data_IF_374886041405
#
_entry.id   IF_374886041405
#
_cell.length_a   1.000
_cell.length_b   1.000
_cell.length_c   1.000
_cell.angle_alpha   90.00
_cell.angle_beta   90.00
_cell.angle_gamma   90.00
#
_symmetry.space_group_name_H-M   'P 1'
#
loop_
_entity.id
_entity.type
_entity.pdbx_description
1 polymer ?
#
# COMPACT_ATOMS: atom_id res chain seq x y z
N UNK A 1 -11.33 -11.95 -80.47
CA UNK A 1 -12.41 -11.15 -79.42
C UNK A 1 -11.47 -10.58 -78.04
N UNK A 2 -11.04 -9.54 -77.64
CA UNK A 2 -10.67 -9.29 -76.20
C UNK A 2 -11.67 -9.25 -75.57
N UNK A 3 -12.07 -9.88 -74.76
CA UNK A 3 -13.18 -10.12 -73.38
C UNK A 3 -12.84 -8.32 -73.00
N UNK A 4 -14.10 -7.95 -72.38
CA UNK A 4 -13.71 -6.86 -71.55
C UNK A 4 -13.06 -7.31 -70.25
N UNK A 5 -11.79 -6.30 -70.00
CA UNK A 5 -11.75 -5.88 -68.56
C UNK A 5 -12.70 -5.37 -67.68
N UNK A 6 -13.63 -6.73 -66.93
CA UNK A 6 -14.23 -6.23 -65.53
C UNK A 6 -13.40 -4.91 -65.15
N UNK A 7 -13.57 -4.12 -64.95
CA UNK A 7 -13.40 -3.39 -63.86
C UNK A 7 -13.92 -3.10 -62.83
N UNK A 8 -13.35 -4.35 -61.66
CA UNK A 8 -14.04 -4.30 -60.52
C UNK A 8 -13.69 -2.76 -60.21
N UNK A 9 -14.66 -1.68 -60.21
CA UNK A 9 -14.64 -0.78 -59.43
C UNK A 9 -15.40 -1.07 -57.92
N UNK A 10 -15.30 -1.13 -57.44
CA UNK A 10 -16.03 -1.43 -56.42
C UNK A 10 -16.66 0.09 -56.06
N UNK A 11 -18.03 -0.25 -55.85
CA UNK A 11 -18.61 1.37 -55.99
C UNK A 11 -18.51 1.91 -54.97
N UNK A 12 -18.30 2.94 -54.24
CA UNK A 12 -18.18 3.70 -53.22
C UNK A 12 -19.49 3.43 -52.35
N UNK A 13 -19.29 2.39 -51.17
CA UNK A 13 -19.86 1.90 -50.36
C UNK A 13 -20.42 2.65 -49.47
N UNK A 14 -21.83 2.43 -48.85
CA UNK A 14 -22.44 3.36 -47.73
C UNK A 14 -20.98 3.13 -46.38
N UNK A 15 -20.63 4.13 -46.07
CA UNK A 15 -19.65 4.53 -44.92
C UNK A 15 -19.97 4.08 -43.72
N UNK A 16 -21.65 4.60 -43.26
CA UNK A 16 -22.20 4.76 -42.49
C UNK A 16 -22.75 3.08 -42.03
N UNK A 17 -23.13 2.64 -42.98
CA UNK A 17 -23.67 0.94 -42.85
C UNK A 17 -22.39 0.41 -42.81
N UNK A 18 -21.85 0.03 -43.78
CA UNK A 18 -19.89 -0.45 -43.24
C UNK A 18 -19.51 0.38 -41.60
N UNK A 19 -19.68 0.93 -41.17
CA UNK A 19 -19.10 1.57 -40.57
C UNK A 19 -19.51 0.64 -38.87
N UNK A 20 -21.04 0.84 -38.86
CA UNK A 20 -21.91 0.66 -38.10
C UNK A 20 -21.64 -0.85 -37.96
N UNK A 21 -21.85 -1.63 -38.91
CA UNK A 21 -21.47 -3.11 -38.62
C UNK A 21 -20.32 -3.46 -38.26
N UNK A 22 -19.09 -2.66 -38.92
CA UNK A 22 -17.40 -2.76 -38.57
C UNK A 22 -17.51 -2.95 -37.07
N UNK A 23 -18.27 -1.45 -36.51
CA UNK A 23 -18.13 -1.39 -34.79
C UNK A 23 -18.57 -2.32 -34.18
N UNK A 24 -19.81 -2.91 -34.72
CA UNK A 24 -20.67 -3.86 -33.68
C UNK A 24 -20.35 -5.28 -33.79
N UNK A 25 -19.64 -5.56 -35.11
CA UNK A 25 -18.50 -6.66 -34.85
C UNK A 25 -17.27 -7.00 -33.82
N UNK A 26 -16.57 -5.63 -33.95
CA UNK A 26 -15.47 -5.24 -33.04
C UNK A 26 -16.13 -5.56 -31.47
N UNK A 27 -16.70 -4.98 -31.32
CA UNK A 27 -17.86 -4.64 -29.77
C UNK A 27 -18.25 -6.10 -29.44
N UNK A 28 -18.67 -7.26 -30.49
CA UNK A 28 -18.93 -8.37 -30.13
C UNK A 28 -17.77 -8.99 -30.10
N UNK A 29 -16.64 -9.02 -30.60
CA UNK A 29 -15.60 -9.78 -30.49
C UNK A 29 -14.74 -9.55 -29.17
N UNK A 30 -14.72 -8.08 -28.78
CA UNK A 30 -14.36 -7.89 -27.41
C UNK A 30 -15.19 -7.91 -26.55
N UNK A 31 -16.32 -7.99 -26.70
CA UNK A 31 -17.18 -8.66 -25.41
C UNK A 31 -16.68 -10.20 -24.86
N UNK A 32 -16.98 -10.77 -26.00
CA UNK A 32 -16.83 -12.24 -26.18
C UNK A 32 -15.67 -12.69 -25.08
N UNK A 33 -14.52 -11.96 -25.71
CA UNK A 33 -13.14 -11.96 -24.80
C UNK A 33 -12.83 -11.70 -23.83
N UNK A 34 -13.78 -10.56 -23.03
CA UNK A 34 -13.93 -10.09 -22.35
C UNK A 34 -14.84 -11.04 -20.75
N UNK A 35 -15.71 -11.55 -21.78
CA UNK A 35 -16.67 -12.69 -20.92
C UNK A 35 -15.79 -14.02 -20.65
N UNK A 36 -15.04 -13.89 -21.60
CA UNK A 36 -14.18 -15.48 -20.95
C UNK A 36 -13.41 -15.43 -19.81
N UNK A 37 -12.41 -14.13 -20.24
CA UNK A 37 -11.61 -13.34 -19.37
C UNK A 37 -12.38 -13.55 -17.89
N UNK A 38 -13.48 -12.72 -17.71
CA UNK A 38 -14.45 -12.30 -16.56
C UNK A 38 -14.26 -13.86 -16.10
N UNK A 39 -14.37 -14.90 -16.30
CA UNK A 39 -14.56 -15.75 -15.24
C UNK A 39 -13.47 -16.12 -14.45
N UNK A 40 -12.10 -15.88 -14.61
CA UNK A 40 -10.94 -16.39 -14.36
C UNK A 40 -10.06 -15.22 -13.76
N UNK A 41 -10.27 -14.13 -14.42
CA UNK A 41 -9.88 -13.07 -13.64
C UNK A 41 -10.18 -12.40 -12.35
N UNK A 42 -11.71 -12.19 -12.09
CA UNK A 42 -12.76 -11.74 -11.54
C UNK A 42 -13.97 -12.69 -10.72
N UNK A 43 -14.94 -13.35 -11.66
CA UNK A 43 -15.88 -14.43 -11.11
C UNK A 43 -14.93 -15.56 -10.40
N UNK A 44 -13.99 -15.92 -10.62
CA UNK A 44 -13.23 -17.28 -9.39
C UNK A 44 -12.74 -16.10 -8.07
N UNK A 45 -11.81 -14.95 -7.96
CA UNK A 45 -11.87 -14.63 -7.04
C UNK A 45 -12.58 -14.01 -6.40
N UNK A 46 -14.17 -13.37 -6.85
CA UNK A 46 -14.51 -12.91 -6.20
C UNK A 46 -15.42 -13.58 -5.53
N UNK A 47 -15.59 -15.08 -6.28
CA UNK A 47 -16.36 -16.06 -5.28
C UNK A 47 -15.81 -16.33 -4.20
N UNK A 48 -14.66 -17.00 -4.20
CA UNK A 48 -13.69 -17.38 -3.25
C UNK A 48 -13.59 -16.19 -1.88
N UNK A 49 -13.38 -14.77 -2.32
CA UNK A 49 -13.91 -13.59 -1.61
C UNK A 49 -15.39 -13.89 -0.83
N UNK A 50 -16.40 -14.19 -1.46
CA UNK A 50 -17.37 -14.35 -0.58
C UNK A 50 -17.79 -15.90 -0.27
N UNK A 51 -17.26 -16.42 -0.01
CA UNK A 51 -17.15 -17.76 0.97
C UNK A 51 -15.98 -17.99 1.43
N UNK A 52 -15.04 -16.69 1.77
CA UNK A 52 -14.15 -16.68 2.53
C UNK A 52 -14.55 -16.60 4.52
N UNK A 53 -15.50 -16.43 4.42
CA UNK A 53 -15.84 -16.66 5.29
C UNK A 53 -15.27 -14.81 6.62
N UNK A 54 -14.55 -14.09 5.80
CA UNK A 54 -13.76 -13.30 6.32
C UNK A 54 -14.92 -12.18 6.82
N UNK A 55 -14.78 -11.43 7.84
CA UNK A 55 -15.56 -10.21 8.77
C UNK A 55 -14.87 -9.41 7.62
N UNK A 56 -15.99 -8.49 7.33
CA UNK A 56 -15.71 -6.72 6.96
C UNK A 56 -15.18 -6.04 8.20
N UNK A 57 -15.43 -6.28 9.14
CA UNK A 57 -15.03 -5.82 10.48
C UNK A 57 -13.67 -5.55 10.91
N UNK A 58 -12.66 -4.67 10.10
CA UNK A 58 -11.17 -5.09 10.77
C UNK A 58 -11.16 -5.17 12.44
N UNK A 59 -10.16 -5.90 12.69
CA UNK A 59 -9.76 -6.45 14.06
C UNK A 59 -7.70 -5.88 13.59
N UNK A 60 -7.26 -5.85 15.09
CA UNK A 60 -5.88 -5.39 15.34
C UNK A 60 -5.23 -6.48 15.09
N UNK A 61 -4.15 -6.30 14.25
CA UNK A 61 -3.14 -7.28 14.07
C UNK A 61 -1.69 -6.42 14.85
N UNK A 62 -1.27 -7.30 15.17
CA UNK A 62 0.47 -6.99 15.63
C UNK A 62 1.65 -8.06 15.09
N UNK A 63 2.52 -7.79 14.50
CA UNK A 63 3.41 -8.18 13.64
C UNK A 63 4.39 -9.40 15.05
N UNK A 64 4.23 -10.27 15.10
CA UNK A 64 5.64 -11.11 15.98
C UNK A 64 6.80 -11.29 15.43
N UNK A 65 6.68 -11.56 14.66
CA UNK A 65 7.81 -12.17 13.34
C UNK A 65 7.87 -12.40 12.09
N UNK A 66 9.31 -11.70 11.52
CA UNK A 66 9.22 -11.60 10.21
C UNK A 66 10.56 -12.78 9.65
N UNK A 67 9.97 -13.37 8.74
CA UNK A 67 11.13 -14.51 8.16
C UNK A 67 11.29 -14.72 7.14
N UNK A 68 12.36 -14.80 6.32
CA UNK A 68 13.08 -14.84 5.32
C UNK A 68 13.02 -16.40 4.87
N UNK A 69 12.54 -17.02 4.12
CA UNK A 69 13.16 -18.80 3.87
C UNK A 69 13.47 -19.04 2.56
N UNK A 70 14.33 -19.43 2.05
CA UNK A 70 14.76 -19.69 0.83
C UNK A 70 13.63 -20.68 -0.20
N UNK A 71 12.66 -21.62 0.45
CA UNK A 71 11.69 -22.56 0.05
C UNK A 71 10.88 -22.50 0.71
N UNK A 72 9.88 -21.77 -0.11
CA UNK A 72 8.36 -21.61 0.71
C UNK A 72 6.95 -22.39 0.67
N UNK A 73 6.72 -22.70 1.44
CA UNK A 73 5.01 -23.24 0.77
C UNK A 73 4.39 -22.67 1.04
N UNK A 74 4.41 -21.48 1.07
CA UNK A 74 3.26 -19.98 1.59
C UNK A 74 4.59 -18.61 1.44
N UNK A 75 4.45 -17.05 1.00
CA UNK A 75 4.95 -16.15 1.58
C UNK A 75 3.26 -14.99 1.56
N UNK A 76 3.51 -14.25 2.51
CA UNK A 76 2.82 -12.73 2.85
C UNK A 76 2.34 -11.93 1.40
N UNK A 77 3.21 -12.05 0.72
CA UNK A 77 3.06 -11.29 -0.34
C UNK A 77 3.97 -11.83 -1.76
N UNK A 78 3.46 -11.92 -2.62
CA UNK A 78 4.13 -12.63 -4.04
C UNK A 78 3.86 -11.62 -4.97
N UNK A 79 4.63 -11.35 -6.16
CA UNK A 79 3.77 -10.55 -7.21
C UNK A 79 4.13 -11.53 -8.88
N UNK A 80 3.01 -11.32 -9.66
CA UNK A 80 2.83 -12.05 -10.70
C UNK A 80 2.91 -13.50 -10.20
N UNK A 81 1.96 -14.15 -9.34
CA UNK A 81 1.93 -15.44 -9.04
C UNK A 81 1.01 -16.62 -9.88
N UNK A 82 1.97 -16.79 -11.25
CA UNK A 82 1.15 -17.52 -11.95
C UNK A 82 1.13 -19.06 -11.58
N UNK A 83 1.98 -19.05 -11.08
CA UNK A 83 2.35 -20.29 -10.37
C UNK A 83 2.48 -20.55 -8.90
N UNK A 84 2.42 -21.44 -8.40
CA UNK A 84 2.93 -21.22 -6.36
C UNK A 84 4.29 -21.21 -6.42
N UNK A 85 4.52 -20.38 -5.06
CA UNK A 85 5.60 -19.67 -4.60
C UNK A 85 6.50 -20.88 -4.78
N UNK A 86 7.30 -20.38 -5.25
CA UNK A 86 8.38 -21.79 -5.37
C UNK A 86 10.22 -20.19 -5.55
N UNK A 87 11.12 -20.76 -4.23
CA UNK A 87 12.05 -20.34 -4.30
C UNK A 87 11.93 -18.96 -2.87
N UNK A 88 12.63 -17.70 -2.74
CA UNK A 88 12.76 -17.60 -1.75
C UNK A 88 11.22 -16.49 -0.97
N UNK A 89 11.08 -16.42 -0.12
CA UNK A 89 9.83 -15.80 0.42
C UNK A 89 9.94 -15.00 2.31
N UNK A 90 9.57 -14.13 2.05
CA UNK A 90 8.62 -13.93 3.49
C UNK A 90 7.49 -13.84 3.95
N UNK A 91 7.61 -14.16 5.23
CA UNK A 91 6.94 -15.16 5.89
C UNK A 91 6.46 -14.08 7.44
N UNK A 92 5.70 -13.43 7.04
CA UNK A 92 5.16 -12.49 8.06
C UNK A 92 3.77 -13.29 9.08
N UNK A 93 4.28 -13.24 10.59
CA UNK A 93 3.01 -13.24 11.37
C UNK A 93 2.74 -12.94 12.51
N UNK A 94 1.55 -12.43 12.54
CA UNK A 94 0.73 -11.38 13.61
C UNK A 94 0.13 -12.00 14.81
N UNK A 95 -0.06 -11.34 15.91
CA UNK A 95 -0.91 -11.86 16.76
C UNK A 95 -2.60 -11.16 16.41
N UNK A 96 -3.35 -11.84 16.42
CA UNK A 96 -4.78 -11.16 16.17
C UNK A 96 -5.47 -10.53 17.85
N UNK A 97 -5.81 -9.33 17.69
CA UNK A 97 -6.28 -8.81 19.08
C UNK A 97 -8.41 -8.10 18.65
N UNK A 98 -8.78 -7.80 19.44
CA UNK A 98 -9.92 -7.06 19.44
C UNK A 98 -9.41 -5.74 19.24
N UNK A 99 -10.08 -4.68 19.01
CA UNK A 99 -9.90 -3.25 19.40
C UNK A 99 -9.70 -2.95 20.79
N UNK A 100 -8.70 -1.90 21.00
CA UNK A 100 -9.13 -1.01 22.22
C UNK A 100 -9.79 -0.12 22.33
N UNK A 101 -9.57 0.93 23.38
CA UNK A 101 -10.31 1.92 23.48
C UNK A 101 -9.69 2.91 22.37
N UNK A 102 -10.82 4.04 22.39
CA UNK A 102 -10.42 5.02 21.88
C UNK A 102 -10.43 6.48 22.62
N UNK A 103 -9.52 7.11 22.84
CA UNK A 103 -9.58 8.69 23.84
C UNK A 103 -9.79 9.70 23.33
N UNK A 104 -10.37 10.39 24.06
CA UNK A 104 -10.31 11.88 23.15
C UNK A 104 -10.27 12.83 24.22
N UNK A 105 -9.12 13.42 23.86
CA UNK A 105 -8.27 14.30 25.05
C UNK A 105 -8.78 15.79 24.73
N UNK A 106 -9.06 16.56 25.53
CA UNK A 106 -9.98 17.90 25.63
C UNK A 106 -9.09 18.98 25.97
N UNK A 107 -8.85 19.93 25.88
CA UNK A 107 -8.06 21.02 26.14
C UNK A 107 -6.72 20.94 26.06
N UNK A 108 -5.99 20.42 24.95
CA UNK A 108 -4.66 20.13 25.06
C UNK A 108 -3.87 20.85 24.30
N UNK A 109 -2.80 21.11 25.31
CA UNK A 109 -1.88 22.78 24.79
C UNK A 109 -0.49 22.16 25.19
N UNK A 110 0.17 22.82 24.75
CA UNK A 110 1.67 22.74 24.62
C UNK A 110 2.22 21.44 24.16
N UNK A 111 1.82 20.52 22.75
CA UNK A 111 1.69 19.52 22.34
C UNK A 111 3.13 18.92 21.49
N UNK A 112 3.71 18.36 22.14
CA UNK A 112 4.95 17.52 21.60
C UNK A 112 4.97 16.17 21.09
N UNK A 113 5.46 16.44 19.85
CA UNK A 113 5.47 15.24 18.81
C UNK A 113 6.89 14.79 18.35
N UNK A 114 7.60 13.39 19.13
CA UNK A 114 8.78 13.04 18.63
C UNK A 114 8.58 11.73 18.08
N UNK A 115 9.60 11.91 16.96
CA UNK A 115 9.30 10.29 16.24
C UNK A 115 10.75 9.83 16.59
N UNK A 116 10.84 8.53 17.17
CA UNK A 116 12.40 7.97 17.12
C UNK A 116 12.32 6.89 16.54
N UNK A 117 12.51 7.23 15.10
CA UNK A 117 12.82 6.69 14.20
C UNK A 117 14.19 5.16 14.56
N UNK A 118 13.82 4.04 14.22
CA UNK A 118 15.69 3.67 13.99
C UNK A 118 15.95 3.23 12.27
N UNK A 119 16.59 2.41 12.38
CA UNK A 119 17.58 2.49 11.03
C UNK A 119 16.70 1.91 9.91
N UNK A 120 16.57 2.75 8.94
CA UNK A 120 15.78 2.46 7.80
C UNK A 120 16.95 1.46 7.07
N UNK A 121 16.67 0.45 6.78
CA UNK A 121 17.98 -0.44 6.30
C UNK A 121 18.29 -0.43 4.94
N UNK A 122 17.52 -0.05 4.20
CA UNK A 122 17.04 0.26 2.81
C UNK A 122 17.63 1.41 2.32
N UNK A 123 17.28 2.41 2.85
CA UNK A 123 17.86 3.60 2.48
C UNK A 123 19.05 4.09 3.05
N UNK A 124 19.44 3.32 3.78
CA UNK A 124 21.14 4.03 4.41
C UNK A 124 22.23 4.22 3.97
N UNK A 125 23.11 4.69 3.79
CA UNK A 125 24.43 4.64 3.04
C UNK A 125 24.98 3.20 3.79
N UNK A 126 25.11 2.44 2.57
CA UNK A 126 25.93 1.51 2.86
C UNK A 126 27.48 1.47 2.37
N UNK A 127 28.54 1.40 3.33
CA UNK A 127 30.10 1.80 2.89
C UNK A 127 30.06 0.16 2.37
N UNK A 128 30.24 0.02 1.21
CA UNK A 128 31.16 -1.35 0.75
C UNK A 128 32.49 -1.20 1.06
N UNK A 129 32.98 -1.96 1.63
CA UNK A 129 34.77 -1.70 2.08
C UNK A 129 35.68 -2.37 1.17
N UNK A 130 35.00 -1.42 -0.07
CA UNK A 130 35.78 -1.56 -1.83
C UNK A 130 36.53 -0.45 -1.60
N UNK A 131 37.52 -0.22 -2.25
CA UNK A 131 38.27 1.33 -2.77
C UNK A 131 38.45 2.13 -1.76
N UNK A 132 39.00 1.45 -0.77
CA UNK A 132 39.35 2.69 0.40
C UNK A 132 37.84 3.24 1.01
N UNK A 133 36.99 3.18 0.80
CA UNK A 133 35.42 3.43 1.43
C UNK A 133 35.73 3.64 2.79
N UNK A 134 35.73 2.27 3.45
CA UNK A 134 36.05 2.10 4.87
C UNK A 134 37.04 2.55 5.37
N UNK A 135 37.63 3.58 5.34
CA UNK A 135 39.33 4.54 5.90
C UNK A 135 38.73 5.17 6.86
N UNK A 136 37.95 5.57 6.67
CA UNK A 136 37.28 6.50 7.16
C UNK A 136 35.97 6.88 8.42
N UNK A 137 36.17 5.23 8.68
CA UNK A 137 34.49 4.78 9.54
C UNK A 137 35.02 4.83 10.48
N UNK A 138 34.15 5.73 11.47
CA UNK A 138 34.38 6.16 12.94
C UNK A 138 32.68 5.98 13.35
N UNK A 139 32.58 5.12 15.10
CA UNK A 139 31.13 4.84 14.80
C UNK A 139 30.86 3.38 15.21
N UNK A 140 29.60 2.79 15.46
CA UNK A 140 29.17 1.52 15.30
C UNK A 140 28.49 1.59 13.91
N UNK A 141 29.00 0.04 13.29
CA UNK A 141 28.24 -0.49 12.16
C UNK A 141 27.69 -1.80 11.88
N UNK A 142 26.79 -2.15 11.70
CA UNK A 142 26.06 -3.15 11.70
C UNK A 142 25.97 -3.80 10.27
N UNK A 143 27.34 -4.83 10.02
CA UNK A 143 27.64 -5.23 8.34
C UNK A 143 27.54 -6.53 8.32
N UNK A 144 27.28 -7.04 6.90
CA UNK A 144 26.20 -7.70 5.97
C UNK A 144 26.83 -8.09 4.97
N UNK A 145 28.20 -9.45 4.90
CA UNK A 145 29.04 -10.01 3.56
C UNK A 145 29.53 -8.42 3.39
N UNK A 146 30.46 -7.49 4.15
CA UNK A 146 31.51 -6.70 3.86
C UNK A 146 30.20 -5.52 3.17
N UNK A 147 29.05 -5.06 3.42
CA UNK A 147 28.22 -3.63 3.54
C UNK A 147 28.21 -3.51 4.71
N UNK A 148 28.68 -2.33 5.47
CA UNK A 148 28.14 -1.64 6.97
C UNK A 148 27.54 -0.61 6.64
N UNK A 149 26.69 -0.55 7.71
CA UNK A 149 25.80 0.70 7.47
C UNK A 149 26.06 0.93 9.02
N UNK A 150 26.04 2.38 8.81
CA UNK A 150 26.30 3.00 10.57
C UNK A 150 25.08 3.16 11.03
N UNK A 151 25.58 2.58 12.33
CA UNK A 151 24.15 2.93 13.32
C UNK A 151 24.57 3.91 14.49
N UNK A 152 25.48 4.45 14.10
CA UNK A 152 25.55 5.25 15.54
C UNK A 152 24.81 6.59 16.01
N UNK A 153 23.96 7.02 15.03
CA UNK A 153 23.20 7.97 14.82
C UNK A 153 21.53 7.80 15.64
N UNK A 154 21.04 6.04 15.48
CA UNK A 154 19.93 5.75 15.91
C UNK A 154 19.95 5.01 17.56
N UNK A 155 21.31 3.96 17.31
CA UNK A 155 21.38 3.55 18.33
C UNK A 155 23.00 3.78 19.44
N UNK A 156 22.16 3.52 20.55
CA UNK A 156 23.50 3.55 22.00
C UNK A 156 23.92 2.20 22.12
N UNK A 157 24.89 1.79 21.76
CA UNK A 157 25.39 -0.21 22.42
C UNK A 157 25.77 0.21 23.19
N UNK A 158 25.95 -0.57 24.50
CA UNK A 158 26.88 -1.11 25.54
C UNK A 158 27.23 -2.23 25.54
N UNK A 159 28.85 -2.56 25.73
CA UNK A 159 29.35 -3.58 25.77
C UNK A 159 30.50 -4.15 25.79
N UNK A 160 30.84 -4.81 26.65
CA UNK A 160 32.06 -5.18 27.89
C UNK A 160 33.61 -5.71 26.52
N UNK A 161 33.25 -6.52 25.82
CA UNK A 161 33.87 -7.62 24.97
C UNK A 161 34.02 -7.03 23.67
N UNK A 162 35.27 -7.28 23.22
CA UNK A 162 35.93 -6.90 21.61
C UNK A 162 36.83 -7.43 20.98
N UNK A 163 36.28 -8.19 20.17
CA UNK A 163 37.68 -8.87 18.99
C UNK A 163 38.52 -7.73 18.97
N UNK A 164 40.25 -8.33 18.95
CA UNK A 164 41.56 -7.70 18.12
C UNK A 164 40.74 -7.09 16.74
N UNK A 165 41.28 -5.35 17.06
CA UNK A 165 41.32 -4.23 15.96
C UNK A 165 41.89 -5.01 14.75
N UNK A 166 40.42 -4.96 13.46
CA UNK A 166 40.53 -5.35 12.56
C UNK A 166 41.21 -3.88 11.76
N UNK A 167 42.16 -3.59 11.03
CA UNK A 167 42.43 -2.38 10.10
C UNK A 167 41.23 -2.99 8.56
N UNK A 168 40.23 -1.90 8.24
CA UNK A 168 40.08 -1.97 6.71
C UNK A 168 40.39 -1.17 5.55
N UNK A 169 41.75 -0.63 6.07
CA UNK A 169 42.28 0.04 5.27
C UNK A 169 43.89 -0.80 4.61
N UNK A 170 43.89 -1.24 3.46
CA UNK A 170 44.90 -1.92 2.98
C UNK A 170 45.05 -1.85 1.35
N UNK A 171 46.32 -1.74 1.22
CA UNK A 171 46.77 -2.50 -0.42
C UNK A 171 46.52 -3.83 -0.90
N UNK A 172 46.04 -4.33 -1.47
CA UNK A 172 45.48 -5.33 -1.82
C UNK A 172 44.36 -6.10 -0.75
N UNK A 173 43.11 -6.26 -1.09
CA UNK A 173 42.03 -6.79 -0.09
C UNK A 173 42.34 -8.20 0.07
N UNK A 174 43.11 -8.61 0.72
CA UNK A 174 43.24 -9.95 1.05
C UNK A 174 42.71 -9.90 2.68
N UNK A 175 42.34 -9.28 3.37
CA UNK A 175 41.41 -9.17 4.29
C UNK A 175 40.24 -8.85 4.17
N UNK A 176 39.06 -9.50 3.30
CA UNK A 176 37.47 -10.01 4.27
C UNK A 176 37.32 -9.00 4.95
N UNK A 177 36.87 -8.24 4.08
CA UNK A 177 35.81 -7.15 4.27
C UNK A 177 34.87 -7.95 4.25
N UNK A 178 34.63 -8.96 3.00
CA UNK A 178 33.44 -10.08 2.76
C UNK A 178 32.84 -11.11 4.11
N UNK A 179 33.66 -11.03 5.41
CA UNK A 179 33.62 -11.97 6.02
C UNK A 179 33.41 -11.31 7.42
N UNK A 180 33.49 -9.73 7.34
CA UNK A 180 32.81 -8.71 7.87
C UNK A 180 31.43 -9.17 8.39
N UNK A 181 30.83 -9.94 9.72
CA UNK A 181 29.67 -10.03 9.60
C UNK A 181 29.09 -9.74 11.30
N UNK A 182 28.22 -9.14 11.84
CA UNK A 182 27.65 -8.16 13.03
C UNK A 182 27.96 -7.04 12.74
N UNK A 183 28.18 -6.77 14.53
CA UNK A 183 28.08 -5.54 15.29
C UNK A 183 29.88 -5.11 15.07
N UNK A 184 29.76 -3.99 14.92
CA UNK A 184 31.07 -3.51 14.96
C UNK A 184 31.47 -1.99 15.46
N UNK A 185 32.11 -1.68 16.41
CA UNK A 185 32.77 -0.26 16.51
C UNK A 185 34.38 0.28 16.02
N UNK A 186 33.99 1.33 15.28
CA UNK A 186 35.71 1.65 14.71
C UNK A 186 35.62 3.29 14.79
N UNK A 187 36.81 3.01 14.70
CA UNK A 187 37.76 4.21 14.92
C UNK A 187 38.63 4.60 13.53
N UNK A 188 38.75 5.86 12.98
CA UNK A 188 39.40 5.91 12.00
C UNK A 188 39.75 4.88 10.95
N UNK A 189 38.88 3.63 10.89
CA UNK A 189 38.68 2.69 10.16
C UNK A 189 39.77 1.41 10.90
N UNK A 190 39.72 1.77 11.58
CA UNK A 190 39.95 0.43 12.51
C UNK A 190 38.73 -0.07 13.50
N UNK A 191 38.41 -1.37 13.17
CA UNK A 191 37.19 -1.57 13.69
C UNK A 191 37.43 -2.96 14.79
N UNK A 192 36.48 -3.32 15.30
CA UNK A 192 36.18 -3.81 16.41
C UNK A 192 35.33 -4.94 16.51
N UNK A 193 35.06 -6.13 16.29
CA UNK A 193 33.67 -6.35 16.27
C UNK A 193 33.11 -6.77 17.60
N UNK A 194 31.66 -6.30 17.94
CA UNK A 194 31.16 -6.35 19.50
C UNK A 194 31.00 -7.87 19.51
N UNK A 195 31.53 -8.37 20.61
CA UNK A 195 30.47 -9.81 21.10
C UNK A 195 29.17 -9.58 22.29
N UNK A 196 28.79 -10.49 22.07
CA UNK A 196 27.80 -10.95 22.80
C UNK A 196 28.44 -11.10 24.42
N UNK A 197 27.86 -10.57 25.60
CA UNK A 197 26.62 -10.09 25.59
C UNK A 197 26.35 -8.29 25.24
N UNK A 198 26.11 -7.96 24.41
CA UNK A 198 25.94 -5.92 24.41
C UNK A 198 24.35 -5.69 24.19
N UNK A 199 24.02 -4.40 24.90
CA UNK A 199 22.74 -4.07 24.67
C UNK A 199 22.78 -2.83 23.54
N UNK A 200 21.75 -2.51 22.66
CA UNK A 200 22.10 -2.03 21.70
C UNK A 200 20.62 -1.21 22.07
N UNK A 201 20.58 -0.07 22.61
CA UNK A 201 19.23 0.97 23.07
C UNK A 201 19.04 2.07 22.17
N UNK A 202 17.80 2.63 21.84
CA UNK A 202 17.68 3.30 20.73
C UNK A 202 17.81 4.60 21.20
N UNK A 203 18.82 5.43 20.24
CA UNK A 203 19.64 6.83 20.73
C UNK A 203 17.95 7.97 20.67
N UNK A 204 17.15 7.74 21.03
CA UNK A 204 16.10 8.56 21.22
C UNK A 204 15.95 9.58 22.44
N UNK A 205 17.04 10.52 22.82
CA UNK A 205 17.14 11.22 24.21
C UNK A 205 16.46 12.43 23.61
N UNK A 206 16.32 13.30 24.36
CA UNK A 206 15.67 14.70 24.53
C UNK A 206 13.87 15.04 24.46
N UNK A 207 13.23 13.94 24.70
CA UNK A 207 11.98 13.78 24.76
C UNK A 207 11.22 15.26 25.86
N UNK A 208 10.54 16.14 25.51
CA UNK A 208 10.38 17.02 26.23
C UNK A 208 9.33 16.57 27.19
N UNK A 209 9.46 16.07 28.28
CA UNK A 209 8.24 15.62 28.87
C UNK A 209 8.00 17.16 30.24
N UNK A 210 8.63 18.11 30.34
CA UNK A 210 7.94 19.49 31.19
C UNK A 210 6.51 20.22 30.61
N UNK A 211 5.70 19.80 32.34
CA UNK A 211 4.61 20.63 31.72
C UNK A 211 4.16 19.38 31.16
N UNK A 212 3.96 18.41 30.74
CA UNK A 212 3.18 17.26 30.19
C UNK A 212 2.34 16.57 31.53
N UNK A 213 0.95 16.19 30.83
CA UNK A 213 0.49 14.75 31.87
C UNK A 213 0.14 13.96 30.97
N UNK A 214 0.09 14.20 29.71
CA UNK A 214 -0.26 12.34 28.96
C UNK A 214 1.04 12.68 28.00
N UNK A 215 1.49 11.04 27.67
CA UNK A 215 2.32 10.40 27.46
C UNK A 215 1.27 9.34 26.27
N UNK A 216 1.59 9.19 25.09
CA UNK A 216 1.12 8.55 24.28
C UNK A 216 2.05 7.53 23.57
N UNK A 217 2.51 6.46 23.25
CA UNK A 217 2.95 5.72 22.54
C UNK A 217 2.47 4.99 21.53
N UNK A 218 2.64 5.71 20.11
CA UNK A 218 2.41 5.06 18.73
C UNK A 218 3.55 4.65 18.20
N UNK A 219 3.52 3.06 18.27
CA UNK A 219 4.72 2.81 17.55
C UNK A 219 5.86 3.62 17.63
N UNK A 220 6.76 3.69 16.70
CA UNK A 220 8.28 4.65 16.74
C UNK A 220 8.11 6.04 17.52
N UNK A 221 6.57 6.59 17.75
CA UNK A 221 6.17 7.98 17.63
C UNK A 221 5.86 8.10 19.37
N UNK A 222 6.09 9.19 19.98
CA UNK A 222 5.62 9.37 21.04
C UNK A 222 4.98 10.96 21.08
N UNK A 223 3.74 10.87 21.37
CA UNK A 223 2.82 11.89 21.67
C UNK A 223 3.05 12.46 22.76
N UNK A 224 3.40 13.77 23.28
CA UNK A 224 3.30 14.18 24.73
C UNK A 224 2.26 15.51 24.71
N UNK A 225 1.54 15.89 25.50
CA UNK A 225 0.64 17.08 25.52
C UNK A 225 0.27 17.71 27.40
N UNK A 226 -0.09 18.38 27.55
CA UNK A 226 -0.61 19.03 28.27
C UNK A 226 -2.45 19.04 28.40
N UNK A 227 -3.10 18.32 28.57
CA UNK A 227 -4.73 18.36 28.49
C UNK A 227 -5.46 18.02 29.83
N UNK A 228 -6.35 18.44 29.84
CA UNK A 228 -7.05 19.22 30.79
C UNK A 228 -8.05 17.63 31.33
N UNK A 229 -8.49 16.67 30.44
CA UNK A 229 -9.09 15.18 30.80
C UNK A 229 -9.27 14.99 29.57
N UNK A 230 -9.79 12.84 29.88
CA UNK A 230 -9.78 12.51 28.99
C UNK A 230 -10.90 11.27 28.87
N UNK A 231 -11.53 11.15 27.91
CA UNK A 231 -13.10 11.23 27.55
C UNK A 231 -13.17 9.63 26.95
N UNK A 232 -13.18 8.60 26.97
CA UNK A 232 -13.43 7.14 25.72
C UNK A 232 -15.01 7.82 25.09
N UNK A 233 -14.54 7.63 24.03
CA UNK A 233 -15.18 7.54 22.70
C UNK A 233 -16.20 6.89 22.63
N UNK A 234 -16.43 5.46 22.86
CA UNK A 234 -17.56 4.63 23.05
C UNK A 234 -18.25 4.90 23.69
N UNK A 235 -17.83 4.85 25.62
CA UNK A 235 -18.72 5.18 26.99
C UNK A 235 -19.25 6.54 27.11
N UNK A 236 -18.33 7.54 25.86
CA UNK A 236 -18.65 9.15 26.41
C UNK A 236 -18.11 9.18 28.13
N UNK A 237 -17.36 8.31 28.85
CA UNK A 237 -16.86 8.54 30.31
C UNK A 237 -15.87 9.12 30.00
N UNK A 238 -15.88 9.91 31.15
CA UNK A 238 -14.65 10.48 31.94
C UNK A 238 -13.62 9.72 32.00
N UNK A 239 -12.21 9.19 32.07
CA UNK A 239 -11.52 7.76 32.51
C UNK A 239 -10.35 8.50 32.87
N UNK A 240 -10.09 9.89 32.89
CA UNK A 240 -8.81 10.77 33.34
C UNK A 240 -9.02 11.92 33.03
N UNK A 241 -9.03 12.85 34.72
CA UNK A 241 -8.58 14.10 34.47
C UNK A 241 -7.36 14.48 35.37
N UNK A 242 -6.87 16.16 34.96
CA UNK A 242 -6.10 16.93 35.16
C UNK A 242 -5.90 16.63 37.01
N UNK A 243 -7.20 16.76 37.80
CA UNK A 243 -7.28 17.12 39.29
C UNK A 243 -6.36 15.51 39.73
N UNK A 244 -6.00 14.65 39.14
CA UNK A 244 -5.60 13.39 39.96
C UNK A 244 -4.27 13.25 39.99
N UNK A 245 -3.08 14.39 39.74
CA UNK A 245 -2.09 14.75 39.74
C UNK A 245 -0.78 14.03 39.32
N UNK A 246 -1.27 12.55 38.38
CA UNK A 246 -0.59 11.82 38.09
C UNK A 246 -0.66 12.15 36.12
N UNK A 247 0.36 11.48 36.09
CA UNK A 247 0.58 11.30 34.33
C UNK A 247 -0.34 10.24 33.42
N UNK A 248 -1.26 10.42 32.72
CA UNK A 248 -1.73 9.25 31.89
C UNK A 248 -0.70 9.00 31.12
N UNK A 249 -0.54 7.34 30.73
CA UNK A 249 0.19 6.77 29.58
C UNK A 249 -0.59 5.50 29.03
N UNK A 250 -0.48 5.41 27.78
CA UNK A 250 -1.39 4.25 27.38
C UNK A 250 -0.41 4.45 25.61
N UNK A 251 -0.30 3.30 24.95
CA UNK A 251 -0.14 2.16 24.12
C UNK A 251 -1.18 2.31 22.83
N UNK A 252 -1.12 3.72 21.91
CA UNK A 252 -2.50 3.65 20.48
C UNK A 252 -1.89 3.64 19.34
N UNK A 253 -2.83 2.99 18.57
CA UNK A 253 -2.47 2.99 17.12
C UNK A 253 -1.92 3.94 16.46
N UNK A 254 -3.15 5.02 16.06
CA UNK A 254 -3.05 6.07 15.41
C UNK A 254 -3.50 7.16 16.58
N UNK A 255 -2.51 8.55 16.41
CA UNK A 255 -2.97 9.92 16.95
C UNK A 255 -3.37 10.52 16.19
N UNK A 256 -4.37 11.32 16.12
CA UNK A 256 -5.14 12.55 15.27
C UNK A 256 -5.53 13.45 15.77
N UNK A 257 -5.23 15.23 15.42
CA UNK A 257 -5.65 16.08 16.06
C UNK A 257 -6.99 16.29 15.01
N UNK A 258 -8.19 16.61 16.25
CA UNK A 258 -9.20 17.13 15.33
C UNK A 258 -10.11 18.32 16.14
N UNK A 259 -10.99 19.14 15.11
CA UNK A 259 -11.51 20.08 15.72
C UNK A 259 -11.80 20.32 17.30
N UNK A 260 -12.09 18.92 18.11
CA UNK A 260 -12.98 19.14 19.32
C UNK A 260 -11.36 18.47 20.18
N UNK A 261 -10.48 18.07 19.96
CA UNK A 261 -9.64 17.77 20.55
C UNK A 261 -8.51 16.79 20.12
N UNK A 262 -7.65 15.85 21.05
CA UNK A 262 -7.11 14.73 20.10
C UNK A 262 -7.21 13.67 20.64
N UNK A 263 -7.36 12.94 19.31
CA UNK A 263 -8.27 11.60 18.89
C UNK A 263 -7.05 10.74 18.86
N UNK A 264 -6.66 9.28 19.93
CA UNK A 264 -6.23 8.86 19.96
C UNK A 264 -6.87 7.06 19.84
N UNK A 265 -6.57 6.41 18.77
CA UNK A 265 -7.40 5.57 18.29
C UNK A 265 -6.76 3.77 19.34
N UNK A 266 -7.85 3.00 19.33
CA UNK A 266 -6.79 1.77 19.57
C UNK A 266 -6.25 1.60 20.67
N UNK A 267 -6.35 2.29 21.84
CA UNK A 267 -5.38 2.06 22.60
C UNK A 267 -5.72 1.14 23.64
N UNK A 268 -4.11 0.77 23.83
CA UNK A 268 -3.60 -0.76 24.90
C UNK A 268 -3.18 -0.48 26.12
N UNK A 269 -3.14 -1.28 27.49
CA UNK A 269 -2.42 -1.08 28.26
C UNK A 269 -2.49 0.16 29.07
N UNK A 270 -3.38 0.91 29.49
CA UNK A 270 -3.49 2.24 29.67
C UNK A 270 -3.11 2.61 31.18
N UNK A 271 -2.50 3.26 31.58
CA UNK A 271 -1.55 3.36 33.24
C UNK A 271 -1.59 4.54 33.49
N UNK A 272 -1.60 5.08 34.77
CA UNK A 272 -0.75 6.09 34.93
C UNK A 272 0.37 6.27 35.63
N UNK A 273 1.02 7.12 35.61
CA UNK A 273 2.52 7.41 36.57
C UNK A 273 2.77 9.20 37.28
N UNK A 274 3.19 8.51 38.95
CA UNK A 274 3.14 9.58 39.76
C UNK A 274 4.14 10.57 38.87
N UNK A 275 3.62 11.80 38.62
CA UNK A 275 4.30 13.15 38.31
C UNK A 275 6.13 13.54 38.59
N UNK A 276 6.25 12.81 39.84
CA UNK A 276 7.88 13.35 40.35
C UNK A 276 8.87 12.07 39.46
N UNK A 277 8.16 11.03 38.75
CA UNK A 277 9.17 10.35 38.44
C UNK A 277 9.81 11.29 36.66
N UNK A 278 9.06 12.26 36.33
CA UNK A 278 9.71 12.26 35.03
C UNK A 278 10.43 13.69 35.27
N UNK A 279 11.42 13.66 35.21
CA UNK A 279 12.35 14.73 34.79
C UNK A 279 11.97 15.65 33.42
N UNK A 280 12.18 17.00 33.62
CA UNK A 280 11.94 17.63 32.23
C UNK A 280 12.34 17.08 30.72
N UNK A 281 13.42 16.47 30.66
CA UNK A 281 13.84 15.38 29.39
C UNK A 281 14.10 14.43 29.39
N UNK A 282 13.18 13.24 29.13
CA UNK A 282 13.61 12.04 28.73
C UNK A 282 14.16 11.12 27.85
N UNK A 283 14.42 10.19 27.56
CA UNK A 283 14.39 9.30 26.78
C UNK A 283 13.77 7.79 26.68
N UNK A 284 13.46 7.28 25.04
CA UNK A 284 12.55 6.70 24.77
C UNK A 284 12.34 5.46 25.74
N UNK A 285 13.74 4.61 26.02
CA UNK A 285 13.51 3.89 26.37
C UNK A 285 13.30 3.52 27.90
N UNK A 286 13.58 4.73 28.66
CA UNK A 286 12.89 4.73 29.99
C UNK A 286 11.54 5.26 30.29
N UNK A 287 11.05 6.08 29.09
CA UNK A 287 9.52 6.00 29.03
C UNK A 287 8.94 4.65 28.93
N UNK A 288 9.05 3.79 27.84
CA UNK A 288 9.05 2.62 27.56
C UNK A 288 9.12 1.63 29.15
N UNK A 289 10.08 1.74 29.82
CA UNK A 289 10.31 0.87 30.56
C UNK A 289 9.44 1.58 32.05
N UNK A 290 9.16 2.71 31.72
CA UNK A 290 7.94 3.70 32.86
C UNK A 290 6.54 2.89 32.53
N UNK A 291 6.07 3.05 31.16
CA UNK A 291 5.09 2.28 30.94
C UNK A 291 4.91 1.18 31.48
N UNK A 292 5.82 0.48 31.53
CA UNK A 292 5.73 -1.48 31.14
C UNK A 292 6.09 -1.80 32.65
N UNK A 293 6.76 -1.20 34.08
CA UNK A 293 6.91 -1.37 34.85
C UNK A 293 7.17 -0.84 36.21
N UNK A 294 6.71 0.85 35.45
CA UNK A 294 6.65 1.70 36.86
C UNK A 294 4.73 1.51 37.11
N UNK A 295 4.42 2.21 36.21
CA UNK A 295 3.05 2.89 35.69
C UNK A 295 2.12 2.01 36.38
N UNK A 296 1.00 2.54 36.96
CA UNK A 296 -0.01 1.53 37.54
C UNK A 296 -1.06 1.53 36.57
N UNK A 297 -1.19 0.20 36.14
CA UNK A 297 -2.19 0.08 34.96
C UNK A 297 -3.71 0.07 35.54
N UNK A 298 -4.76 1.03 34.39
CA UNK A 298 -5.81 1.46 34.51
C UNK A 298 -7.03 1.47 33.30
N UNK A 299 -7.62 -0.05 33.45
CA UNK A 299 -8.30 -0.60 32.96
C UNK A 299 -9.10 0.54 31.94
N UNK A 300 -9.92 0.92 32.84
CA UNK A 300 -10.62 2.44 32.44
C UNK A 300 -9.89 3.40 31.43
N UNK A 301 -9.41 3.39 31.42
CA UNK A 301 -8.18 4.49 30.73
C UNK A 301 -7.85 3.44 29.22
N UNK A 302 -7.71 2.20 29.12
CA UNK A 302 -7.13 1.02 28.02
C UNK A 302 -7.23 -0.20 28.46
N UNK A 303 -7.95 -0.83 28.20
CA UNK A 303 -7.82 -2.74 28.30
C UNK A 303 -6.24 -3.17 28.10
N UNK A 304 -6.03 -4.44 29.21
CA UNK A 304 -4.93 -5.15 28.62
C UNK A 304 -4.77 -5.41 27.11
N UNK A 305 -3.60 -5.57 27.02
CA UNK A 305 -3.14 -6.40 25.75
C UNK A 305 -3.90 -8.04 25.65
N UNK A 306 -3.52 -8.30 26.48
CA UNK A 306 -3.85 -9.63 26.92
C UNK A 306 -4.98 -9.96 26.94
N UNK A 307 -5.77 -9.24 27.36
CA UNK A 307 -7.38 -9.58 27.42
C UNK A 307 -8.10 -9.27 26.05
N UNK A 308 -7.46 -8.86 25.47
CA UNK A 308 -7.83 -8.43 23.74
C UNK A 308 -7.27 -9.41 23.03
N UNK A 309 -6.60 -10.24 22.98
CA UNK A 309 -6.16 -11.52 22.41
C UNK A 309 -7.00 -12.17 21.63
N UNK A 310 -7.14 -12.54 20.71
CA UNK A 310 -8.21 -13.36 20.01
C UNK A 310 -7.07 -14.90 19.26
N UNK A 311 -5.78 -14.52 18.62
CA UNK A 311 -5.45 -15.62 18.64
C UNK A 311 -3.46 -15.12 17.89
N UNK A 312 -2.53 -15.93 19.27
CA UNK A 312 -1.50 -15.76 19.17
C UNK A 312 -0.37 -15.95 17.88
N UNK A 313 -0.78 -16.28 16.90
CA UNK A 313 -0.17 -16.38 15.76
C UNK A 313 -1.04 -17.01 14.37
N UNK A 314 -1.02 -15.59 13.77
CA UNK A 314 -1.49 -15.76 12.42
C UNK A 314 -0.51 -15.66 11.40
N UNK A 315 -1.22 -16.00 10.11
CA UNK A 315 0.26 -15.90 8.77
C UNK A 315 -0.85 -14.39 8.50
N UNK A 316 -0.01 -13.58 7.91
CA UNK A 316 -0.53 -12.58 7.35
C UNK A 316 -0.50 -12.79 6.22
N UNK A 317 -1.22 -12.27 5.41
CA UNK A 317 -1.19 -12.12 3.52
C UNK A 317 -1.93 -10.79 3.18
N UNK A 318 -1.28 -10.23 2.25
CA UNK A 318 -1.75 -9.17 1.77
C UNK A 318 -3.27 -9.17 0.90
N UNK A 319 -3.36 -10.29 0.49
CA UNK A 319 -4.83 -10.71 -0.19
C UNK A 319 -5.42 -11.84 -0.07
N UNK A 320 -6.68 -12.52 0.11
CA UNK A 320 -7.03 -13.88 0.05
C UNK A 320 -6.09 -14.99 -0.56
N UNK A 321 -4.98 -14.37 -1.33
CA UNK A 321 -4.32 -15.23 -2.44
C UNK A 321 -2.57 -15.09 -2.09
N UNK A 322 -2.41 -14.11 -1.29
CA UNK A 322 -1.29 -13.67 -0.52
C UNK A 322 -0.17 -13.15 -2.34
N UNK A 323 -1.16 -12.82 -3.19
CA UNK A 323 -0.44 -12.45 -4.65
C UNK A 323 -0.92 -11.11 -5.06
N UNK A 324 -0.29 -10.36 -6.07
CA UNK A 324 -0.26 -9.17 -6.56
C UNK A 324 -0.12 -9.31 -7.63
N UNK A 325 -0.88 -9.07 -9.01
CA UNK A 325 -0.33 -8.93 -10.54
C UNK A 325 -0.03 -7.04 -11.30
N UNK A 326 0.18 -6.53 -10.12
CA UNK A 326 1.04 -5.41 -10.66
C UNK A 326 2.24 -5.08 -10.39
N UNK A 327 2.69 -4.28 -11.12
CA UNK A 327 4.78 -3.87 -11.17
C UNK A 327 4.37 -2.40 -10.43
N UNK A 328 3.93 -2.47 -8.97
CA UNK A 328 4.25 -1.48 -8.32
C UNK A 328 4.78 -1.14 -7.43
N UNK A 329 5.52 -2.56 -7.25
CA UNK A 329 6.29 -2.84 -6.14
C UNK A 329 5.56 -2.96 -4.71
N UNK A 330 4.60 -3.12 -4.84
CA UNK A 330 3.18 -3.22 -3.74
C UNK A 330 3.84 -3.85 -2.85
N UNK A 331 4.18 -5.56 -3.40
CA UNK A 331 4.98 -6.15 -2.38
C UNK A 331 6.04 -5.74 -1.66
N UNK A 332 6.96 -4.74 -1.93
CA UNK A 332 8.15 -4.69 -1.29
C UNK A 332 7.58 -3.24 -0.10
N UNK A 333 6.57 -2.57 -0.69
CA UNK A 333 5.96 -1.37 0.50
C UNK A 333 5.00 -2.35 1.17
N UNK A 334 4.01 -3.16 1.17
CA UNK A 334 3.89 -4.21 1.99
C UNK A 334 4.47 -5.00 3.49
N UNK A 335 5.67 -5.64 2.64
CA UNK A 335 6.74 -6.17 3.19
C UNK A 335 7.50 -4.66 4.38
N UNK A 336 7.44 -3.62 4.07
CA UNK A 336 8.30 -2.43 5.02
C UNK A 336 7.82 -1.96 5.74
N UNK A 337 6.00 -1.94 5.51
CA UNK A 337 4.70 -1.45 6.46
C UNK A 337 4.70 -2.70 7.32
N UNK A 338 4.45 -3.75 7.03
CA UNK A 338 3.74 -5.07 8.12
C UNK A 338 4.99 -5.46 8.54
N UNK A 339 6.05 -5.75 8.11
CA UNK A 339 7.12 -6.77 7.89
C UNK A 339 8.00 -6.48 9.51
N UNK A 340 7.48 -4.88 10.14
CA UNK A 340 8.24 -4.72 11.36
C UNK A 340 7.90 -5.74 12.59
N UNK A 341 8.48 -6.57 13.05
CA UNK A 341 8.79 -7.53 14.51
C UNK A 341 9.23 -7.10 15.36
N UNK A 342 10.00 -5.96 15.34
CA UNK A 342 10.67 -5.09 16.10
C UNK A 342 12.15 -6.07 16.32
N UNK A 343 12.75 -6.69 16.03
CA UNK A 343 14.28 -7.41 15.69
C UNK A 343 15.26 -6.22 15.49
N UNK A 344 14.50 -4.82 14.41
CA UNK A 344 15.64 -4.12 14.41
C UNK A 344 15.79 -3.03 15.35
N UNK A 345 14.99 -3.50 16.96
CA UNK A 345 14.72 -2.38 17.66
C UNK A 345 13.64 -1.18 17.11
N UNK A 346 13.46 -1.42 16.21
CA UNK A 346 11.97 -0.45 15.63
C UNK A 346 11.04 -0.79 16.30
N UNK A 347 9.51 -0.74 16.52
CA UNK A 347 8.65 -0.66 17.17
C UNK A 347 7.35 -1.84 16.20
N UNK A 348 6.90 -3.13 16.74
CA UNK A 348 6.33 -4.07 16.21
C UNK A 348 5.00 -2.94 15.28
N UNK A 349 4.86 -3.58 13.89
CA UNK A 349 3.67 -2.88 13.12
C UNK A 349 2.25 -3.21 13.93
N UNK A 350 1.54 -2.35 14.00
CA UNK A 350 0.05 -2.71 14.69
C UNK A 350 -0.39 -2.02 13.62
N UNK A 351 -1.93 -2.60 12.81
CA UNK A 351 -2.49 -2.27 11.75
C UNK A 351 -3.64 -3.10 11.87
N UNK A 352 -4.68 -2.17 11.25
CA UNK A 352 -6.49 -3.27 10.84
C UNK A 352 -6.23 -4.15 9.91
N UNK A 353 -6.49 -5.41 10.47
CA UNK A 353 -6.61 -6.32 9.67
C UNK A 353 -7.79 -7.45 9.72
N UNK A 354 -8.33 -8.39 8.68
CA UNK A 354 -9.40 -9.17 8.53
C UNK A 354 -9.13 -10.38 9.23
N UNK A 355 -10.10 -11.27 9.75
CA UNK A 355 -9.81 -12.80 9.83
C UNK A 355 -11.73 -13.36 9.79
N UNK A 356 -11.11 -14.93 9.60
CA UNK A 356 -12.25 -15.52 9.16
C UNK A 356 -12.70 -16.07 10.78
N UNK A 357 -13.84 -16.40 11.34
CA UNK A 357 -13.88 -17.22 12.49
C UNK A 357 -13.57 -18.34 12.07
N UNK A 358 -14.13 -19.12 11.54
CA UNK A 358 -14.13 -20.26 11.07
C UNK A 358 -12.34 -20.81 10.70
N UNK A 359 -11.47 -19.91 10.57
CA UNK A 359 -9.82 -19.73 10.14
C UNK A 359 -9.45 -18.80 10.42
N UNK A 360 -8.71 -18.99 11.82
CA UNK A 360 -7.70 -17.95 12.17
C UNK A 360 -6.51 -17.98 12.11
N UNK A 361 -6.32 -19.16 11.32
CA UNK A 361 -4.59 -19.18 11.10
C UNK A 361 -3.94 -17.99 9.96
N UNK A 362 -5.05 -17.94 9.03
CA UNK A 362 -5.04 -16.78 7.94
C UNK A 362 -5.85 -15.33 8.35
N UNK A 363 -4.77 -14.21 8.30
CA UNK A 363 -5.12 -13.42 8.30
C UNK A 363 -4.48 -12.40 6.88
N UNK A 364 -5.63 -11.13 6.67
CA UNK A 364 -5.48 -10.24 5.73
C UNK A 364 -5.18 -9.08 5.80
N UNK A 365 -4.48 -8.70 4.86
CA UNK A 365 -4.36 -7.14 5.42
C UNK A 365 -5.11 -6.31 4.78
N UNK A 366 -5.74 -7.08 3.25
CA UNK A 366 -7.00 -5.94 2.42
C UNK A 366 -7.95 -6.88 2.45
N UNK A 367 -9.23 -6.44 2.39
CA UNK A 367 -10.43 -6.80 2.36
C UNK A 367 -11.28 -6.34 2.09
N UNK A 368 -11.86 -6.06 1.15
CA UNK A 368 -13.29 -5.50 0.95
C UNK A 368 -13.94 -5.74 0.21
N UNK A 369 -14.89 -6.15 0.54
CA UNK A 369 -16.21 -6.99 -0.36
C UNK A 369 -17.24 -6.11 -0.56
N UNK A 370 -17.84 -5.28 -0.32
CA UNK A 370 -18.40 -3.99 -1.31
C UNK A 370 -17.65 -3.62 -2.40
N UNK A 371 -16.62 -3.50 -2.69
CA UNK A 371 -15.48 -2.70 -3.62
C UNK A 371 -15.72 -4.23 -4.56
N UNK A 372 -15.27 -5.50 -4.15
CA UNK A 372 -15.24 -6.54 -4.65
C UNK A 372 -16.37 -7.26 -5.50
N UNK A 373 -17.47 -6.84 -4.82
CA UNK A 373 -19.16 -6.83 -5.74
C UNK A 373 -19.00 -5.85 -6.48
N UNK A 374 -19.10 -4.73 -6.22
CA UNK A 374 -18.90 -3.27 -6.97
C UNK A 374 -18.80 -3.81 -8.50
N UNK A 375 -17.10 -4.13 -8.39
CA UNK A 375 -16.26 -4.67 -9.19
C UNK A 375 -16.46 -5.98 -10.27
N UNK A 376 -17.07 -6.81 -9.80
CA UNK A 376 -18.04 -7.97 -10.38
C UNK A 376 -19.31 -7.34 -11.04
N UNK A 377 -19.97 -6.68 -10.52
CA UNK A 377 -21.19 -6.53 -11.36
C UNK A 377 -20.64 -5.28 -12.42
N UNK A 378 -20.09 -4.38 -12.16
CA UNK A 378 -20.14 -3.65 -13.37
C UNK A 378 -18.82 -4.31 -14.61
N UNK A 379 -18.10 -5.18 -13.91
CA UNK A 379 -17.11 -6.08 -15.17
C UNK A 379 -18.12 -7.23 -15.42
N UNK A 380 -19.24 -7.71 -15.35
CA UNK A 380 -19.86 -8.76 -15.50
C UNK A 380 -21.18 -8.37 -16.54
N UNK A 381 -21.57 -7.02 -16.19
CA UNK A 381 -23.19 -6.66 -16.38
C UNK A 381 -22.13 -5.79 -18.14
N UNK A 382 -21.50 -4.80 -17.87
CA UNK A 382 -20.97 -4.33 -18.77
C UNK A 382 -21.04 -5.37 -20.15
N UNK A 383 -19.65 -6.02 -20.19
CA UNK A 383 -19.63 -6.78 -21.99
C UNK A 383 -20.74 -7.71 -21.76
N UNK A 384 -21.72 -8.35 -20.87
CA UNK A 384 -23.02 -8.95 -20.99
C UNK A 384 -23.84 -8.30 -22.03
N UNK A 385 -24.23 -6.60 -21.62
CA UNK A 385 -25.20 -5.95 -22.41
C UNK A 385 -24.71 -4.94 -23.49
N UNK A 386 -23.18 -5.17 -23.86
CA UNK A 386 -22.30 -4.40 -25.16
C UNK A 386 -22.43 -5.89 -26.18
N UNK A 387 -22.22 -7.33 -25.24
CA UNK A 387 -22.69 -8.17 -26.58
C UNK A 387 -23.35 -8.60 -27.15
N UNK A 388 -25.02 -8.64 -26.12
CA UNK A 388 -26.35 -8.74 -26.38
C UNK A 388 -26.59 -7.64 -27.42
N UNK A 389 -26.49 -6.70 -26.88
CA UNK A 389 -26.98 -5.36 -27.68
C UNK A 389 -26.39 -5.26 -29.42
N UNK A 390 -24.83 -5.79 -29.26
CA UNK A 390 -24.22 -5.81 -30.67
C UNK A 390 -24.49 -7.42 -31.33
N UNK A 391 -25.15 -8.23 -31.04
CA UNK A 391 -25.70 -9.27 -31.05
C UNK A 391 -27.04 -8.95 -32.05
N UNK A 392 -27.78 -8.39 -30.94
CA UNK A 392 -29.33 -7.91 -31.78
C UNK A 392 -28.95 -6.84 -32.82
N UNK A 393 -28.28 -5.65 -32.61
CA UNK A 393 -28.01 -5.11 -33.71
C UNK A 393 -27.74 -6.07 -35.41
N UNK A 394 -26.45 -7.02 -35.12
CA UNK A 394 -26.16 -7.65 -36.59
C UNK A 394 -27.30 -8.71 -37.18
N UNK A 395 -28.29 -9.07 -36.00
CA UNK A 395 -29.55 -9.74 -36.42
C UNK A 395 -30.21 -8.45 -37.12
N UNK A 396 -30.38 -7.73 -36.68
CA UNK A 396 -31.72 -6.86 -37.42
C UNK A 396 -30.24 -6.08 -38.80
N UNK A 397 -29.30 -5.77 -38.96
CA UNK A 397 -28.79 -5.54 -39.87
C UNK A 397 -28.35 -6.63 -41.18
N UNK A 398 -28.48 -8.12 -40.62
CA UNK A 398 -28.74 -8.89 -41.41
C UNK A 398 -30.12 -9.02 -42.22
N UNK A 399 -31.37 -8.88 -41.81
CA UNK A 399 -32.35 -8.59 -41.95
C UNK A 399 -32.84 -7.60 -42.79
N UNK A 400 -32.53 -6.60 -42.36
CA UNK A 400 -33.06 -5.05 -42.81
C UNK A 400 -31.50 -4.79 -44.08
N UNK A 401 -30.33 -4.91 -43.93
CA UNK A 401 -29.77 -4.97 -45.43
C UNK A 401 -29.55 -5.91 -46.72
N UNK A 402 -29.92 -5.24 -47.83
CA UNK A 402 -29.88 -6.18 -48.92
C UNK A 402 -28.56 -5.61 -49.73
N UNK A 403 -28.23 -6.64 -50.19
CA UNK A 403 -27.25 -5.94 -51.45
C UNK A 403 -27.97 -5.81 -52.93
N UNK A 404 -27.94 -4.28 -53.46
CA UNK A 404 -28.28 -4.04 -54.73
C UNK A 404 -27.43 -4.61 -55.67
N UNK A 405 -28.26 -4.67 -57.07
CA UNK A 405 -27.61 -5.09 -58.59
C UNK A 405 -26.58 -4.40 -58.92
N UNK A 406 -26.26 -3.07 -58.13
CA UNK A 406 -25.56 -1.95 -58.02
C UNK A 406 -24.21 -2.65 -57.21
N UNK A 407 -24.15 -3.48 -56.64
CA UNK A 407 -23.36 -4.21 -55.08
C UNK A 407 -22.96 -2.96 -53.75
N UNK A 408 -24.26 -1.93 -53.74
CA UNK A 408 -24.49 -1.09 -53.20
C UNK A 408 -25.39 -2.21 -51.64
N UNK A 409 -25.03 -1.64 -50.48
CA UNK A 409 -25.82 -2.17 -49.64
C UNK A 409 -26.84 -0.74 -49.04
N UNK A 410 -28.23 -1.22 -49.12
CA UNK A 410 -29.52 -0.57 -48.66
C UNK A 410 -30.47 -1.31 -47.52
N UNK A 411 -31.01 -0.36 -46.59
CA UNK A 411 -31.89 -1.21 -45.96
C UNK A 411 -33.55 -1.45 -46.81
N UNK A 412 -33.88 -2.51 -46.56
CA UNK A 412 -34.94 -3.38 -47.13
C UNK A 412 -36.15 -2.10 -46.63
N UNK A 413 -36.55 -1.22 -47.15
CA UNK A 413 -37.85 -0.39 -47.25
C UNK A 413 -37.83 1.13 -47.79
N UNK A 414 -36.51 1.14 -48.06
CA UNK A 414 -36.10 2.99 -48.75
C UNK A 414 -36.35 2.76 -49.86
N UNK A 415 -37.32 1.82 -50.82
CA UNK A 415 -37.23 2.13 -52.14
C UNK A 415 -38.40 2.67 -52.89
N UNK A 416 -39.16 3.94 -51.79
CA UNK A 416 -40.00 4.94 -51.92
C UNK A 416 -39.77 6.20 -51.53
N UNK A 417 -38.84 6.69 -51.81
CA UNK A 417 -38.61 8.10 -51.87
C UNK A 417 -37.86 9.27 -52.95
N UNK A 418 -37.39 8.59 -53.74
CA UNK A 418 -36.31 9.00 -55.13
C UNK A 418 -37.32 8.94 -56.12
N UNK A 419 -38.60 9.65 -56.39
CA UNK A 419 -39.00 10.00 -57.45
C UNK A 419 -39.92 10.97 -57.75
N UNK A 420 -39.50 12.58 -57.36
CA UNK A 420 -40.28 13.30 -58.24
C UNK A 420 -39.16 14.09 -58.63
N UNK A 421 -38.89 14.51 -59.77
CA UNK A 421 -38.61 15.22 -60.87
C UNK A 421 -39.67 16.34 -60.81
N UNK A 422 -39.13 17.62 -61.08
CA UNK A 422 -39.64 18.33 -61.92
C UNK A 422 -38.62 19.14 -62.72
N UNK A 423 -39.22 19.81 -64.05
CA UNK A 423 -38.61 19.56 -65.49
C UNK A 423 -37.71 20.89 -65.63
N UNK A 424 -36.96 20.74 -66.49
CA UNK A 424 -36.45 21.85 -67.44
C UNK A 424 -36.30 23.66 -67.02
N UNK A 425 -34.69 23.60 -67.51
CA UNK A 425 -34.22 24.85 -68.05
C UNK A 425 -32.92 24.59 -68.37
N UNK A 426 -32.49 24.97 -69.78
CA UNK A 426 -31.09 25.06 -70.60
C UNK A 426 -30.63 26.35 -69.80
N UNK A 427 -29.11 26.09 -69.35
CA UNK A 427 -28.50 26.87 -70.86
C UNK A 427 -27.02 26.75 -70.16
N UNK A 428 -26.12 26.39 -71.11
CA UNK A 428 -24.77 26.74 -71.64
C UNK A 428 -23.79 27.74 -70.33
N UNK A 429 -22.57 27.23 -70.53
CA UNK A 429 -21.53 27.37 -70.70
C UNK A 429 -20.80 29.03 -70.57
N UNK A 430 -19.78 29.11 -69.63
CA UNK A 430 -18.84 29.98 -69.56
C UNK A 430 -17.80 29.33 -68.06
N UNK A 431 -16.88 28.72 -68.30
CA UNK A 431 -15.50 29.81 -68.35
C UNK A 431 -14.54 30.05 -67.68
N UNK A 432 -13.71 29.60 -66.56
CA UNK A 432 -12.32 30.00 -65.71
C UNK A 432 -11.92 31.16 -65.80
N UNK A 433 -11.67 31.60 -64.40
CA UNK A 433 -9.94 32.32 -64.08
C UNK A 433 -10.87 33.73 -63.50
N UNK A 434 -9.93 33.55 -62.81
CA UNK A 434 -9.23 35.54 -61.84
C UNK A 434 -9.45 35.42 -60.81
N UNK A 435 -7.88 34.85 -59.96
CA UNK A 435 -6.68 35.49 -59.61
C UNK A 435 -6.75 36.09 -58.07
N UNK A 436 -6.08 36.47 -57.67
CA UNK A 436 -5.80 37.27 -56.73
C UNK A 436 -5.63 37.24 -54.84
N UNK A 437 -4.62 36.57 -54.26
CA UNK A 437 -3.98 37.81 -53.29
C UNK A 437 -4.52 37.88 -51.75
N UNK A 438 -3.81 37.06 -51.08
CA UNK A 438 -2.86 37.62 -50.31
C UNK A 438 -2.89 38.07 -48.61
N UNK A 439 -2.64 37.69 -47.64
CA UNK A 439 -2.81 38.08 -46.45
C UNK A 439 -3.76 37.83 -45.10
N UNK A 440 -3.77 37.22 -43.98
CA UNK A 440 -2.11 37.71 -43.19
C UNK A 440 -3.06 37.77 -41.81
N UNK A 441 -2.70 37.10 -41.09
CA UNK A 441 -2.48 37.51 -39.30
C UNK A 441 -4.03 37.30 -38.95
N UNK A 442 -4.69 36.87 -37.22
CA UNK A 442 -3.70 36.80 -36.29
C UNK A 442 -4.04 35.71 -35.41
N UNK A 443 -3.40 34.84 -34.95
CA UNK A 443 -3.25 34.36 -33.72
C UNK A 443 -4.67 34.16 -32.45
N UNK A 444 -4.11 33.52 -31.77
CA UNK A 444 -4.87 32.48 -30.38
C UNK A 444 -5.81 32.05 -29.98
N UNK A 445 -5.17 30.48 -29.74
CA UNK A 445 -6.02 29.39 -28.69
C UNK A 445 -7.17 29.68 -28.03
N UNK A 446 -7.47 28.07 -27.60
CA UNK A 446 -8.25 27.81 -26.31
C UNK A 446 -9.61 27.56 -27.04
N UNK A 447 -10.18 26.88 -26.90
CA UNK A 447 -10.36 25.51 -25.49
C UNK A 447 -10.56 24.12 -26.24
#
# INVERSE_FOLDING_TARGET
KKVAVEDLIIPPQNTKICGTICICQMTLVLSSVALVYLTVAIYMPSTRAFNSGITEVPVMCTTTRAVNKDNCEWGSCGEWCLSKTSGACIQIYVNLRNNGSSLTLANCTNSANKTCYGIDQENSKKARCIADECKNLTGTFNCTAGACINITDAFECVFADTDPPLKCSGRRGKITCIEIAGLFTCTRGTCRKIRTPYNCDRRCVDIPTRNKNIVLLSGDKVYLSQCQSAIDKETQLEVWNEEEDNVLMASCYNIQNTSIGVEAVDCINGSTLDKNVLTDLTNFTFLSHLHVAVAKPQKLIAPLEQELTIWNESRLMINLEGCVNTLQDECRDFLKDFGKDGTDHNARARFPCFYSEGNKEIAVARFNLEVTYQQFLIASILPSVLFVVSCITLILCQRSVVVGDDARMRFKGCASADTILPPGSKNNSQHNLGDGGGGGTDSVMAL
#
